data_IF_318180174978
#
_entry.id   IF_318180174978
#
_cell.length_a   1.000
_cell.length_b   1.000
_cell.length_c   1.000
_cell.angle_alpha   90.00
_cell.angle_beta   90.00
_cell.angle_gamma   90.00
#
_symmetry.space_group_name_H-M   'P 1'
#
loop_
_entity.id
_entity.type
_entity.pdbx_description
1 polymer ?
#
# COMPACT_ATOMS: atom_id res chain seq x y z
N UNK A 1 -23.68 4.80 10.97
CA UNK A 1 -21.69 4.92 10.19
C UNK A 1 -20.85 3.50 10.53
N UNK A 2 -20.42 3.01 10.03
CA UNK A 2 -19.82 1.81 9.65
C UNK A 2 -18.81 1.80 10.41
N UNK A 3 -17.99 1.15 11.53
CA UNK A 3 -16.80 1.88 12.36
C UNK A 3 -15.58 0.54 11.98
N UNK A 4 -14.63 1.86 12.01
CA UNK A 4 -12.79 1.17 11.83
C UNK A 4 -12.75 -0.08 13.12
N UNK A 5 -13.13 -0.02 14.16
CA UNK A 5 -14.03 -0.70 15.06
C UNK A 5 -13.84 -2.45 14.57
N UNK A 6 -14.57 -2.80 13.71
CA UNK A 6 -15.06 -4.07 12.84
C UNK A 6 -13.56 -4.51 12.52
N UNK A 7 -12.60 -3.71 11.61
CA UNK A 7 -11.53 -4.08 11.12
C UNK A 7 -10.26 -4.16 11.93
N UNK A 8 -9.95 -3.29 12.91
CA UNK A 8 -9.70 -2.82 14.21
C UNK A 8 -9.61 -4.62 14.81
N UNK A 9 -11.13 -5.18 14.66
CA UNK A 9 -11.41 -6.47 15.80
C UNK A 9 -10.93 -7.64 14.82
N UNK A 10 -10.72 -7.56 13.58
CA UNK A 10 -10.04 -8.75 12.76
C UNK A 10 -9.44 -8.56 12.54
N UNK A 11 -8.53 -7.54 13.05
CA UNK A 11 -6.96 -6.93 13.01
C UNK A 11 -6.60 -7.89 14.26
N UNK A 12 -7.51 -7.45 15.37
CA UNK A 12 -6.61 -8.00 16.32
C UNK A 12 -7.15 -9.36 16.70
N UNK A 13 -8.19 -9.75 16.41
CA UNK A 13 -8.45 -11.34 16.39
C UNK A 13 -7.35 -12.34 15.07
N UNK A 14 -6.89 -11.99 14.73
CA UNK A 14 -6.11 -12.45 13.35
C UNK A 14 -4.27 -12.48 14.33
N UNK A 15 -3.89 -11.04 15.09
CA UNK A 15 -2.55 -11.02 15.83
C UNK A 15 -2.60 -12.05 16.93
N UNK A 16 -3.90 -12.12 17.44
CA UNK A 16 -4.09 -12.78 19.00
C UNK A 16 -4.07 -14.63 18.54
N UNK A 17 -4.89 -15.07 17.75
CA UNK A 17 -4.40 -16.53 16.84
C UNK A 17 -3.12 -16.36 16.25
N UNK A 18 -2.29 -15.50 15.19
CA UNK A 18 -0.63 -15.41 15.07
C UNK A 18 0.37 -15.73 16.63
N UNK A 19 -0.24 -14.98 17.64
CA UNK A 19 0.52 -15.25 18.68
C UNK A 19 0.55 -16.17 19.17
N UNK A 20 -0.77 -16.49 19.26
CA UNK A 20 -0.77 -17.85 19.73
C UNK A 20 -0.38 -19.34 19.26
N UNK A 21 -0.40 -19.40 17.84
CA UNK A 21 0.32 -20.72 17.29
C UNK A 21 1.86 -20.21 17.43
N UNK A 22 2.80 -18.89 16.60
CA UNK A 22 3.64 -18.80 17.07
C UNK A 22 4.47 -19.23 18.14
N UNK A 23 3.73 -18.97 19.91
CA UNK A 23 4.11 -19.25 20.93
C UNK A 23 4.24 -20.85 21.00
N UNK A 24 3.22 -21.49 20.56
CA UNK A 24 3.30 -22.69 20.72
C UNK A 24 4.46 -23.48 20.04
N UNK A 25 4.75 -23.04 18.77
CA UNK A 25 5.67 -23.69 17.75
C UNK A 25 6.71 -23.60 18.29
N UNK A 26 7.24 -22.10 19.12
CA UNK A 26 8.59 -22.14 19.78
C UNK A 26 8.39 -23.04 20.90
N UNK A 27 7.51 -23.24 21.58
CA UNK A 27 7.17 -24.36 22.85
C UNK A 27 7.83 -26.03 21.99
N UNK A 28 7.25 -26.53 21.51
CA UNK A 28 7.47 -27.58 20.51
C UNK A 28 8.62 -27.79 20.56
N UNK A 29 9.31 -27.04 19.49
CA UNK A 29 10.63 -27.03 19.34
C UNK A 29 11.20 -26.86 20.35
N UNK A 30 11.59 -25.97 21.19
CA UNK A 30 12.18 -26.42 22.62
C UNK A 30 12.36 -27.54 23.49
N UNK A 31 11.11 -28.11 23.38
CA UNK A 31 10.83 -29.59 23.55
C UNK A 31 11.51 -30.30 22.90
N UNK A 32 11.32 -30.39 21.70
CA UNK A 32 12.09 -31.73 20.74
C UNK A 32 13.84 -31.12 21.20
N UNK A 33 13.75 -30.28 21.13
CA UNK A 33 15.81 -29.77 21.41
C UNK A 33 16.41 -30.76 22.81
N UNK A 34 15.12 -30.18 24.13
CA UNK A 34 15.54 -30.77 25.43
C UNK A 34 15.88 -32.87 25.23
N UNK A 35 14.62 -33.03 24.54
CA UNK A 35 13.87 -34.32 24.30
C UNK A 35 15.33 -35.04 23.30
N UNK A 36 15.76 -34.50 22.39
CA UNK A 36 17.16 -34.84 21.76
C UNK A 36 18.26 -35.06 22.72
N UNK A 37 18.73 -33.83 23.71
CA UNK A 37 19.60 -33.71 24.14
C UNK A 37 19.51 -34.87 25.50
N UNK A 38 18.05 -35.38 26.45
CA UNK A 38 17.95 -36.11 27.02
C UNK A 38 18.08 -37.83 26.56
N UNK A 39 17.82 -37.78 25.55
CA UNK A 39 17.80 -39.58 24.61
C UNK A 39 18.43 -39.35 22.92
N UNK A 40 19.64 -39.40 23.00
CA UNK A 40 20.03 -39.24 21.78
C UNK A 40 19.99 -39.88 20.88
N UNK A 41 19.43 -41.69 21.53
CA UNK A 41 19.23 -42.68 20.52
C UNK A 41 17.76 -42.83 19.93
N UNK A 42 16.86 -41.40 20.60
CA UNK A 42 15.53 -41.74 20.31
C UNK A 42 15.45 -41.21 19.13
N UNK A 43 14.77 -42.29 18.23
CA UNK A 43 14.25 -41.48 17.15
C UNK A 43 12.87 -40.49 17.29
N UNK A 44 12.75 -39.48 16.74
CA UNK A 44 11.57 -38.77 16.81
C UNK A 44 11.07 -39.70 15.96
N UNK A 45 9.90 -40.52 16.12
CA UNK A 45 8.49 -40.80 15.46
C UNK A 45 8.47 -39.87 14.68
N UNK A 46 8.03 -39.80 13.09
CA UNK A 46 7.20 -38.80 12.01
C UNK A 46 5.93 -38.63 12.97
N UNK A 47 5.26 -37.35 13.02
CA UNK A 47 3.66 -37.41 13.80
C UNK A 47 2.89 -38.35 12.94
N UNK A 48 2.84 -39.06 13.53
CA UNK A 48 1.62 -40.46 13.52
C UNK A 48 0.95 -39.99 14.34
N UNK A 49 0.03 -39.65 13.44
CA UNK A 49 -1.19 -39.35 14.28
C UNK A 49 -1.67 -38.58 15.28
N UNK A 50 -1.45 -36.81 15.17
CA UNK A 50 -2.26 -36.45 16.56
C UNK A 50 -3.06 -36.83 17.32
N UNK A 51 -2.55 -37.56 18.84
CA UNK A 51 -3.88 -38.29 19.05
C UNK A 51 -4.48 -37.11 19.75
N UNK A 52 -5.85 -36.87 19.46
CA UNK A 52 -6.55 -35.29 20.00
C UNK A 52 -6.70 -35.74 21.35
N UNK A 53 -5.37 -34.26 21.85
CA UNK A 53 -5.33 -34.39 23.14
C UNK A 53 -6.67 -33.47 23.83
N UNK A 54 -7.35 -34.53 24.39
CA UNK A 54 -8.81 -33.66 24.63
C UNK A 54 -8.70 -32.27 25.41
N UNK A 55 -7.50 -31.50 25.61
CA UNK A 55 -7.38 -30.89 26.72
C UNK A 55 -7.35 -29.29 25.66
N UNK A 56 -6.98 -29.41 24.15
CA UNK A 56 -6.15 -28.59 23.52
C UNK A 56 -6.81 -27.77 22.17
N UNK A 57 -7.96 -28.90 21.54
CA UNK A 57 -8.77 -28.21 21.03
C UNK A 57 -9.68 -26.99 21.11
N UNK A 58 -10.16 -27.32 22.20
CA UNK A 58 -11.32 -26.26 22.47
C UNK A 58 -11.09 -24.57 22.12
N UNK A 59 -10.01 -24.31 22.93
CA UNK A 59 -9.57 -23.36 22.90
C UNK A 59 -8.73 -22.79 21.32
N UNK A 60 -8.15 -23.15 20.56
CA UNK A 60 -8.02 -23.38 19.65
C UNK A 60 -9.45 -22.96 18.81
N UNK A 61 -10.56 -24.15 18.54
CA UNK A 61 -11.33 -23.55 18.00
C UNK A 61 -11.81 -22.36 18.03
N UNK A 62 -11.78 -21.44 19.33
CA UNK A 62 -12.56 -20.70 19.94
C UNK A 62 -11.61 -19.50 19.28
N UNK A 63 -10.09 -19.53 19.15
CA UNK A 63 -9.58 -18.25 18.64
C UNK A 63 -9.73 -18.76 17.00
N UNK A 64 -9.88 -19.62 16.20
CA UNK A 64 -10.00 -19.58 14.50
C UNK A 64 -10.96 -18.37 14.11
N UNK A 65 -10.46 -18.00 13.11
CA UNK A 65 -11.21 -16.57 12.38
C UNK A 65 -12.06 -17.90 11.30
N UNK A 66 -13.48 -17.30 11.40
CA UNK A 66 -14.55 -17.63 10.18
C UNK A 66 -13.52 -18.01 8.78
N UNK A 67 -14.53 -18.60 7.87
CA UNK A 67 -14.29 -18.51 6.50
C UNK A 67 -14.69 -17.16 5.66
N UNK A 68 -15.48 -16.16 6.44
CA UNK A 68 -15.67 -15.14 5.85
C UNK A 68 -14.71 -13.70 6.75
N UNK A 69 -14.15 -14.26 7.81
CA UNK A 69 -13.07 -13.24 8.45
C UNK A 69 -12.07 -13.39 7.88
N UNK A 70 -11.85 -14.60 7.37
CA UNK A 70 -10.39 -15.12 6.35
C UNK A 70 -10.67 -14.10 4.81
N UNK A 71 -11.69 -13.70 4.41
CA UNK A 71 -11.72 -13.75 3.20
C UNK A 71 -11.83 -12.38 3.47
N UNK A 72 -11.85 -11.72 4.46
CA UNK A 72 -12.13 -10.23 4.82
C UNK A 72 -10.48 -9.90 4.43
N UNK A 73 -9.55 -10.93 5.57
CA UNK A 73 -7.90 -10.55 5.81
C UNK A 73 -7.49 -10.51 4.48
N UNK A 74 -7.90 -11.67 3.61
CA UNK A 74 -7.39 -11.26 2.20
C UNK A 74 -7.86 -10.25 1.34
N UNK A 75 -8.88 -9.92 1.48
CA UNK A 75 -9.56 -8.55 0.63
C UNK A 75 -8.77 -7.67 1.10
N UNK A 76 -8.14 -7.48 2.66
CA UNK A 76 -7.62 -6.58 2.86
C UNK A 76 -6.08 -6.09 2.90
N UNK A 77 -5.62 -7.23 2.83
CA UNK A 77 -4.31 -7.36 2.08
C UNK A 77 -4.00 -6.92 0.92
N UNK A 78 -4.84 -7.64 0.04
CA UNK A 78 -4.67 -7.10 -1.28
C UNK A 78 -5.06 -5.57 -1.75
N UNK A 79 -6.20 -4.85 -1.33
CA UNK A 79 -6.67 -3.80 -0.76
C UNK A 79 -5.25 -2.68 -0.42
N UNK A 80 -4.68 -2.91 0.53
CA UNK A 80 -3.43 -2.66 1.19
C UNK A 80 -2.76 -2.58 0.76
N UNK A 81 -1.87 -3.76 -0.09
CA UNK A 81 -0.52 -4.05 -0.82
C UNK A 81 -0.03 -2.90 -1.76
N UNK A 82 -0.80 -2.32 -2.48
CA UNK A 82 -0.47 -0.85 -3.28
C UNK A 82 0.06 -0.17 -2.41
N UNK A 83 -0.05 0.05 -1.72
CA UNK A 83 0.04 1.00 -0.21
C UNK A 83 1.50 0.59 0.17
N UNK A 84 1.69 -0.91 0.88
CA UNK A 84 2.85 -0.65 1.16
C UNK A 84 4.06 -0.66 0.14
N UNK A 85 3.87 -1.12 -1.01
CA UNK A 85 4.72 -0.70 -2.16
C UNK A 85 4.86 0.69 -2.50
N UNK A 86 4.11 1.84 -2.84
CA UNK A 86 4.23 3.18 -2.58
C UNK A 86 4.79 3.81 -1.23
N UNK A 87 4.57 3.36 -0.15
CA UNK A 87 5.64 3.96 1.20
C UNK A 87 7.18 3.27 0.64
N UNK A 88 7.35 2.14 0.53
CA UNK A 88 8.78 1.33 0.32
C UNK A 88 9.21 2.94 -0.81
N UNK A 89 8.43 2.86 -2.28
CA UNK A 89 8.88 4.23 -2.88
C UNK A 89 9.14 5.24 -2.65
N UNK A 90 8.53 5.76 -2.44
CA UNK A 90 8.16 7.76 -1.84
C UNK A 90 8.82 7.47 -0.62
N UNK A 91 9.45 6.79 0.44
CA UNK A 91 9.93 6.77 1.27
C UNK A 91 11.57 6.22 1.21
N UNK A 92 12.35 5.97 -0.18
CA UNK A 92 13.48 5.71 -0.39
C UNK A 92 14.14 7.39 -0.15
N UNK A 93 15.22 7.52 0.30
CA UNK A 93 16.18 8.71 0.62
C UNK A 93 17.39 8.59 -0.45
N UNK A 94 17.07 7.48 -1.57
CA UNK A 94 18.64 7.67 -2.22
C UNK A 94 17.97 8.60 -3.20
N UNK A 95 17.18 9.04 -3.88
CA UNK A 95 16.81 9.43 -4.57
C UNK A 95 15.29 10.57 -4.67
N UNK A 96 15.86 11.29 -5.64
CA UNK A 96 14.62 12.52 -5.54
C UNK A 96 13.26 11.80 -5.50
N UNK A 97 12.22 11.86 -4.40
CA UNK A 97 10.74 11.12 -4.33
C UNK A 97 9.97 12.32 -4.81
N UNK A 98 9.98 13.67 -5.18
CA UNK A 98 8.85 14.55 -5.31
C UNK A 98 8.10 14.45 -6.29
N UNK A 99 8.38 13.92 -7.53
CA UNK A 99 8.49 14.20 -8.67
C UNK A 99 7.31 12.80 -9.14
N UNK A 100 7.90 11.41 -7.94
CA UNK A 100 6.91 10.64 -7.99
C UNK A 100 5.74 10.40 -7.43
N UNK A 101 5.25 11.58 -6.61
CA UNK A 101 4.32 11.62 -5.38
C UNK A 101 3.17 11.77 -6.19
N UNK A 102 3.38 12.50 -7.10
CA UNK A 102 1.54 12.84 -8.00
C UNK A 102 1.18 11.87 -8.66
N UNK A 103 2.26 11.04 -9.42
CA UNK A 103 1.67 9.84 -10.37
C UNK A 103 1.89 8.49 -9.59
N UNK A 104 2.11 8.36 -7.98
CA UNK A 104 1.74 7.52 -7.07
C UNK A 104 0.57 7.09 -6.78
N UNK A 105 0.22 8.98 -6.17
CA UNK A 105 -1.30 8.95 -5.22
C UNK A 105 -2.02 8.94 -6.55
N UNK A 106 -2.48 9.76 -7.37
CA UNK A 106 -3.08 8.90 -9.01
C UNK A 106 -3.42 7.60 -8.90
N UNK A 107 -2.55 6.63 -9.11
CA UNK A 107 -2.01 5.19 -9.16
C UNK A 107 -3.14 4.64 -8.04
N UNK A 108 -2.62 4.82 -6.97
CA UNK A 108 -3.23 4.74 -5.38
C UNK A 108 -5.16 4.71 -5.33
N UNK A 109 -5.51 6.06 -5.65
CA UNK A 109 -6.70 6.22 -5.91
C UNK A 109 -7.38 5.57 -7.03
N UNK A 110 -6.96 5.16 -8.17
CA UNK A 110 -7.36 4.10 -9.57
C UNK A 110 -7.62 3.00 -8.25
N UNK A 111 -6.79 2.40 -8.20
CA UNK A 111 -6.69 1.27 -7.32
C UNK A 111 -8.15 1.06 -6.38
N UNK A 112 -7.99 1.90 -5.25
CA UNK A 112 -9.18 2.02 -4.47
C UNK A 112 -10.09 2.44 -5.69
N UNK A 113 -10.45 2.76 -6.64
CA UNK A 113 -11.76 2.95 -7.19
C UNK A 113 -11.90 1.04 -7.95
N UNK A 114 -11.01 0.80 -9.04
CA UNK A 114 -11.17 -0.47 -9.82
C UNK A 114 -11.15 -1.72 -8.79
N UNK A 115 -10.40 -1.77 -7.67
CA UNK A 115 -10.82 -2.65 -6.62
C UNK A 115 -11.78 -3.02 -5.66
N UNK A 116 -12.88 -1.89 -5.69
CA UNK A 116 -13.91 -1.69 -4.33
C UNK A 116 -14.88 -2.29 -5.00
N UNK A 117 -15.28 -2.66 -6.17
CA UNK A 117 -16.24 -3.50 -7.29
C UNK A 117 -16.03 -4.93 -6.76
N UNK A 118 -15.07 -5.37 -6.35
CA UNK A 118 -14.41 -6.88 -6.32
C UNK A 118 -14.71 -7.00 -5.21
N UNK A 119 -14.87 -5.70 -4.20
CA UNK A 119 -14.65 -6.60 -2.64
C UNK A 119 -15.73 -7.05 -2.38
N UNK A 120 -15.66 -8.31 -1.54
CA UNK A 120 -17.27 -9.11 -0.96
C UNK A 120 -17.38 -8.81 0.48
N UNK A 121 -16.53 -8.34 1.54
CA UNK A 121 -16.69 -7.94 3.10
C UNK A 121 -17.10 -6.65 2.97
N UNK A 122 -18.19 -6.79 3.37
CA UNK A 122 -18.96 -5.02 4.13
C UNK A 122 -17.58 -4.11 4.59
N UNK A 123 -17.36 -4.68 5.52
CA UNK A 123 -16.43 -4.82 6.82
C UNK A 123 -14.96 -4.08 5.70
N UNK A 124 -14.29 -4.72 4.59
CA UNK A 124 -13.45 -4.45 4.04
C UNK A 124 -13.91 -3.31 3.27
N UNK A 125 -15.15 -3.26 2.29
CA UNK A 125 -15.69 -1.65 1.45
C UNK A 125 -15.70 -0.51 2.20
N UNK A 126 -16.20 -0.65 3.89
CA UNK A 126 -16.27 0.56 4.65
C UNK A 126 -14.62 1.14 5.10
N UNK A 127 -13.78 0.24 5.03
CA UNK A 127 -12.18 0.11 4.95
C UNK A 127 -11.88 0.91 3.90
N UNK A 128 -11.89 0.73 2.61
CA UNK A 128 -11.85 1.16 1.33
C UNK A 128 -12.32 2.35 0.69
N UNK A 129 -12.86 2.45 1.39
CA UNK A 129 -14.51 3.98 1.72
C UNK A 129 -13.43 5.03 2.14
N UNK A 130 -13.13 5.02 3.55
CA UNK A 130 -12.02 5.44 4.80
C UNK A 130 -11.14 5.98 4.26
N UNK A 131 -10.02 5.05 3.67
CA UNK A 131 -8.98 4.99 2.83
C UNK A 131 -9.39 6.45 1.55
N UNK A 132 -10.16 6.06 1.04
CA UNK A 132 -10.46 7.43 -0.35
C UNK A 132 -10.90 8.50 0.46
N UNK A 133 -11.67 8.77 1.46
CA UNK A 133 -12.21 9.86 1.66
C UNK A 133 -10.86 10.38 2.51
N UNK A 134 -9.47 9.83 3.35
CA UNK A 134 -9.19 10.23 3.52
C UNK A 134 -8.00 10.54 2.61
N UNK A 135 -7.62 10.03 1.53
CA UNK A 135 -6.79 10.55 0.62
C UNK A 135 -7.31 11.73 -0.02
N UNK A 136 -8.76 12.01 -0.29
CA UNK A 136 -8.95 13.27 -0.88
C UNK A 136 -9.45 14.59 -0.33
N UNK A 137 -8.82 14.09 1.56
CA UNK A 137 -9.20 15.58 2.57
C UNK A 137 -7.72 15.59 2.01
N UNK A 138 -7.08 15.21 1.85
CA UNK A 138 -5.21 15.20 2.42
C UNK A 138 -4.72 15.85 1.15
N UNK A 139 -4.97 15.16 -0.25
CA UNK A 139 -4.66 15.05 -1.32
C UNK A 139 -5.20 15.58 -2.55
N UNK A 140 -6.28 16.00 -2.34
CA UNK A 140 -7.06 16.83 -2.90
C UNK A 140 -6.78 17.75 -4.11
N UNK A 141 -5.87 18.66 -3.97
CA UNK A 141 -5.36 19.77 -4.69
C UNK A 141 -3.51 19.40 -4.31
N UNK A 142 -2.71 18.99 -5.74
CA UNK A 142 -1.62 18.70 -5.51
C UNK A 142 -1.02 20.05 -5.46
N UNK A 143 0.30 20.29 -5.20
CA UNK A 143 1.24 21.50 -4.71
C UNK A 143 1.59 21.92 -6.48
N UNK A 144 1.96 23.03 -6.69
CA UNK A 144 2.86 23.29 -7.79
C UNK A 144 4.03 22.59 -7.85
N UNK A 145 4.59 22.19 -6.66
CA UNK A 145 6.02 22.31 -6.58
C UNK A 145 6.02 20.74 -6.80
N UNK A 146 4.81 19.19 -6.53
CA UNK A 146 5.08 18.44 -6.83
C UNK A 146 4.74 17.99 -8.18
N UNK A 147 3.43 18.51 -8.78
CA UNK A 147 3.83 18.92 -10.19
C UNK A 147 4.92 19.70 -11.34
N UNK A 148 5.43 20.57 -10.45
CA UNK A 148 6.77 20.63 -11.45
C UNK A 148 7.90 19.87 -11.50
N UNK A 149 8.01 19.31 -10.05
CA UNK A 149 9.07 18.20 -9.59
C UNK A 149 8.35 16.68 -10.67
N UNK A 150 7.44 16.40 -10.69
CA UNK A 150 6.63 15.52 -11.59
C UNK A 150 7.50 15.96 -12.99
N UNK A 151 7.16 17.59 -13.53
CA UNK A 151 7.25 17.68 -15.05
C UNK A 151 8.51 17.17 -15.02
N UNK A 152 9.22 17.91 -14.50
CA UNK A 152 11.04 18.33 -14.75
C UNK A 152 11.32 16.85 -14.53
N UNK A 153 10.93 15.68 -13.73
CA UNK A 153 11.30 14.10 -14.36
C UNK A 153 10.79 13.78 -15.48
N UNK A 154 11.94 13.22 -16.32
CA UNK A 154 11.72 12.50 -17.94
C UNK A 154 10.56 11.34 -17.68
N UNK A 155 10.44 10.56 -16.85
CA UNK A 155 9.39 9.62 -16.85
C UNK A 155 8.70 10.04 -16.62
N UNK A 156 7.96 11.22 -16.45
CA UNK A 156 6.51 11.92 -15.89
C UNK A 156 6.20 12.97 -16.76
N UNK A 157 7.04 13.74 -17.63
CA UNK A 157 6.89 14.82 -18.45
C UNK A 157 5.70 15.14 -19.49
N UNK A 158 4.95 13.79 -19.98
CA UNK A 158 3.72 14.25 -20.40
C UNK A 158 2.84 14.43 -19.64
N UNK A 159 2.55 13.85 -18.07
CA UNK A 159 2.09 14.74 -17.65
C UNK A 159 0.30 14.13 -17.51
N UNK A 160 0.11 12.78 -18.46
CA UNK A 160 -0.99 12.41 -18.88
C UNK A 160 -1.51 12.15 -17.90
N UNK A 161 -1.74 12.13 -16.76
CA UNK A 161 -2.28 11.52 -15.42
C UNK A 161 -2.57 13.21 -14.51
N UNK A 162 -2.84 14.37 -15.40
CA UNK A 162 -3.37 15.64 -15.19
C UNK A 162 -3.83 16.05 -16.46
N UNK A 163 -5.11 17.03 -15.84
CA UNK A 163 -5.92 17.42 -16.49
C UNK A 163 -5.06 18.82 -17.72
N UNK A 164 -4.88 19.00 -19.19
CA UNK A 164 -4.62 19.90 -19.58
C UNK A 164 -4.45 21.09 -18.99
N UNK A 165 -5.68 21.71 -18.74
CA UNK A 165 -5.39 23.14 -17.94
C UNK A 165 -4.54 22.83 -16.46
N UNK A 166 -4.09 22.20 -15.82
CA UNK A 166 -3.64 22.09 -14.79
C UNK A 166 -2.11 22.03 -15.20
N UNK A 167 -1.34 21.14 -16.29
CA UNK A 167 -0.70 21.30 -16.87
C UNK A 167 0.19 22.04 -17.54
N UNK A 168 -0.83 23.42 -18.13
CA UNK A 168 -0.52 24.61 -18.37
C UNK A 168 -0.24 25.55 -17.39
N UNK A 169 -1.27 25.22 -16.48
CA UNK A 169 -1.04 26.49 -15.37
C UNK A 169 0.53 25.65 -14.56
N UNK A 170 0.61 24.93 -14.28
CA UNK A 170 2.06 23.44 -13.83
C UNK A 170 3.47 24.50 -14.80
N UNK A 171 3.42 24.61 -15.88
CA UNK A 171 4.05 25.19 -16.76
C UNK A 171 4.23 26.63 -16.77
N UNK A 172 3.13 27.43 -16.76
CA UNK A 172 3.42 29.11 -16.53
C UNK A 172 4.03 29.12 -14.74
N UNK A 173 3.60 28.62 -14.31
CA UNK A 173 4.28 28.50 -12.63
C UNK A 173 5.51 28.37 -12.63
N UNK A 174 5.86 27.36 -13.34
CA UNK A 174 7.46 26.57 -13.61
C UNK A 174 8.23 28.09 -14.12
N UNK A 175 7.67 28.80 -15.48
CA UNK A 175 8.10 29.97 -15.83
C UNK A 175 8.55 31.30 -14.88
N UNK A 176 7.05 31.49 -14.36
CA UNK A 176 7.32 32.42 -13.45
C UNK A 176 8.15 32.58 -12.35
N UNK A 177 8.05 31.51 -11.50
CA UNK A 177 8.85 31.08 -10.66
C UNK A 177 10.62 31.16 -11.26
N UNK A 178 10.56 30.96 -12.72
CA UNK A 178 12.59 30.89 -13.26
C UNK A 178 12.92 33.24 -13.00
N UNK A 179 11.44 33.38 -13.52
CA UNK A 179 11.89 35.08 -14.12
C UNK A 179 11.86 35.67 -12.78
N UNK A 180 11.29 35.60 -11.34
CA UNK A 180 11.52 36.05 -10.57
C UNK A 180 13.05 35.30 -9.80
N UNK A 181 13.21 33.86 -9.79
CA UNK A 181 14.46 33.50 -9.22
C UNK A 181 15.90 34.13 -10.03
N UNK A 182 15.89 34.09 -11.59
CA UNK A 182 16.70 34.03 -12.68
C UNK A 182 17.72 35.52 -12.42
N UNK A 183 17.13 36.42 -10.87
CA UNK A 183 18.12 37.67 -11.27
C UNK A 183 19.37 37.59 -9.88
N UNK A 184 19.25 36.57 -9.45
CA UNK A 184 19.65 36.38 -7.99
C UNK A 184 20.84 35.30 -7.55
N UNK A 185 20.51 34.11 -8.57
CA UNK A 185 21.26 32.59 -7.87
C UNK A 185 22.31 32.02 -9.18
N UNK A 186 21.97 32.49 -10.57
CA UNK A 186 22.52 31.75 -11.25
C UNK A 186 23.95 31.48 -11.15
N UNK A 187 24.45 31.90 -10.37
CA UNK A 187 26.38 31.30 -10.60
C UNK A 187 26.85 31.00 -9.29
N UNK A 188 26.21 29.81 -8.78
CA UNK A 188 26.45 28.67 -7.44
C UNK A 188 26.43 27.63 -7.32
N UNK A 189 27.38 26.60 -8.11
CA UNK A 189 27.09 25.11 -7.78
C UNK A 189 25.88 23.93 -8.79
N UNK A 190 26.56 23.68 -9.75
CA UNK A 190 26.25 22.63 -10.34
C UNK A 190 27.23 21.60 -10.32
N UNK A 191 27.33 20.82 -9.38
CA UNK A 191 28.28 19.66 -9.42
C UNK A 191 27.43 18.42 -10.34
N UNK A 192 28.45 17.17 -10.68
CA UNK A 192 27.50 16.39 -11.69
C UNK A 192 27.35 15.07 -10.94
N UNK A 193 26.08 14.76 -10.59
CA UNK A 193 25.83 13.62 -10.43
C UNK A 193 25.64 12.34 -11.19
N UNK A 194 26.81 11.09 -10.62
CA UNK A 194 27.06 10.02 -11.78
C UNK A 194 25.27 8.98 -11.00
N UNK A 195 24.93 8.07 -12.16
CA UNK A 195 24.58 6.82 -11.44
C UNK A 195 23.96 6.17 -12.72
N UNK A 196 24.71 4.90 -13.08
CA UNK A 196 24.02 3.82 -13.83
C UNK A 196 22.36 3.63 -13.54
N UNK A 197 21.83 3.81 -14.61
CA UNK A 197 20.28 3.10 -14.48
C UNK A 197 20.06 2.39 -15.15
N UNK A 198 19.72 1.20 -14.24
CA UNK A 198 19.21 0.14 -15.20
C UNK A 198 18.10 0.03 -15.31
N UNK A 199 17.48 -0.76 -16.35
CA UNK A 199 16.23 -0.93 -17.18
C UNK A 199 14.85 -1.66 -16.11
N UNK A 200 14.67 -1.36 -15.09
CA UNK A 200 13.67 -2.08 -14.52
C UNK A 200 12.32 -1.36 -14.38
N UNK A 201 11.86 0.11 -14.94
CA UNK A 201 10.67 0.97 -15.44
C UNK A 201 9.73 0.26 -15.98
N UNK A 202 10.35 -0.28 -17.38
CA UNK A 202 9.41 -0.95 -18.36
C UNK A 202 8.07 -0.94 -18.33
N UNK A 203 8.24 -2.39 -16.86
CA UNK A 203 7.19 -3.54 -16.68
C UNK A 203 5.75 -2.01 -15.98
N UNK A 204 6.31 -1.04 -15.69
CA UNK A 204 5.10 0.05 -14.65
C UNK A 204 4.46 1.14 -16.18
N UNK A 205 4.29 0.97 -17.43
CA UNK A 205 4.13 1.70 -18.02
C UNK A 205 3.39 1.66 -19.55
N UNK A 206 3.11 0.20 -19.31
CA UNK A 206 2.23 -0.56 -20.27
C UNK A 206 0.80 -0.10 -20.76
N UNK A 207 0.52 0.87 -20.10
CA UNK A 207 -1.45 0.77 -19.69
C UNK A 207 -1.27 2.38 -20.49
N UNK A 208 -1.72 3.15 -21.87
CA UNK A 208 -1.78 4.29 -22.09
C UNK A 208 -3.50 4.27 -22.33
N UNK A 209 -3.74 5.15 -21.37
CA UNK A 209 -5.14 5.37 -21.10
C UNK A 209 -5.08 6.79 -20.84
N UNK A 210 -6.34 7.51 -21.47
CA UNK A 210 -6.31 9.39 -21.00
C UNK A 210 -7.54 9.45 -20.22
N UNK A 211 -6.99 9.63 -19.21
CA UNK A 211 -8.54 10.49 -18.19
C UNK A 211 -9.01 11.75 -18.44
N UNK A 212 -9.96 11.67 -18.77
CA UNK A 212 -10.70 12.95 -19.31
C UNK A 212 -11.79 13.44 -18.89
N UNK A 213 -12.36 12.23 -17.88
CA UNK A 213 -14.07 12.27 -17.62
C UNK A 213 -14.19 11.91 -16.48
N UNK A 214 -13.72 11.56 -15.80
CA UNK A 214 -13.56 10.89 -14.24
C UNK A 214 -14.10 11.24 -13.15
N UNK A 215 -13.94 12.90 -12.81
CA UNK A 215 -13.78 13.91 -11.68
C UNK A 215 -15.27 14.39 -11.67
N UNK A 216 -16.02 14.17 -12.31
CA UNK A 216 -17.49 14.82 -12.61
C UNK A 216 -18.35 13.55 -12.40
N UNK A 217 -18.44 12.22 -12.50
CA UNK A 217 -18.82 11.54 -12.19
C UNK A 217 -18.83 10.66 -10.40
N UNK A 218 -18.36 10.90 -9.83
CA UNK A 218 -18.72 10.40 -8.30
C UNK A 218 -19.49 11.32 -7.12
N UNK A 219 -20.67 12.18 -8.06
CA UNK A 219 -21.34 12.51 -7.35
C UNK A 219 -23.08 11.95 -7.74
N UNK A 220 -22.80 10.72 -8.11
CA UNK A 220 -23.36 10.29 -8.38
C UNK A 220 -23.65 8.82 -7.88
N UNK A 221 -23.23 8.22 -6.78
CA UNK A 221 -23.32 7.13 -5.94
C UNK A 221 -23.77 7.55 -4.51
N UNK A 222 -24.32 8.32 -4.45
CA UNK A 222 -25.05 9.17 -3.38
C UNK A 222 -26.39 8.92 -3.63
N UNK A 223 -27.21 8.46 -4.74
CA UNK A 223 -28.40 8.28 -4.94
C UNK A 223 -28.51 6.70 -4.91
N UNK A 224 -29.05 5.73 -4.68
CA UNK A 224 -29.53 4.43 -4.35
C UNK A 224 -29.84 3.86 -3.41
#
# INVERSE_FOLDING_TARGET
GFDITEVSNLISKAKTLNSYIGGKDKYRESLRELQAELNPQHQVNPLSSDTRTHWNGTKLSDLLLSTEEWNSIDELAKLLHPFTQATEYIGGSQYPTLGMMIPTLIKLSRHLREFYPAITSQTVKACCNKINQSMLSRWSEPSFHSLIAAFLDLRFKQMNYVTASKKRETIAHLYSSFDTQGRSTFIQELQPLNTNSSSFFSSFYDDDYVIQNELKNISLIEKE
#
